data_IF_330132791485
#
_entry.id   IF_330132791485
#
_cell.length_a   1.000
_cell.length_b   1.000
_cell.length_c   1.000
_cell.angle_alpha   90.00
_cell.angle_beta   90.00
_cell.angle_gamma   90.00
#
_symmetry.space_group_name_H-M   'P 1'
#
loop_
_entity.id
_entity.type
_entity.pdbx_description
1 polymer ?
#
# COMPACT_ATOMS: atom_id res chain seq x y z
N UNK A 1 16.79 11.79 35.62
CA UNK A 1 15.70 11.77 34.86
C UNK A 1 16.15 10.79 34.25
N UNK A 2 14.70 10.38 34.27
CA UNK A 2 14.31 9.19 32.96
C UNK A 2 14.47 9.38 31.55
N UNK A 3 14.59 8.82 30.84
CA UNK A 3 15.39 9.49 29.04
C UNK A 3 13.75 8.21 28.30
N UNK A 4 13.70 8.70 27.53
CA UNK A 4 12.79 8.48 26.73
C UNK A 4 13.11 7.50 26.28
N UNK A 5 12.82 6.22 26.24
CA UNK A 5 13.41 4.99 25.17
C UNK A 5 12.89 5.32 23.93
N UNK A 6 13.84 4.82 23.06
CA UNK A 6 13.89 4.55 21.42
C UNK A 6 13.23 3.77 21.19
N UNK A 7 12.53 3.64 19.86
CA UNK A 7 11.52 2.88 19.48
C UNK A 7 11.82 1.36 19.24
N UNK A 8 12.94 0.88 19.01
CA UNK A 8 13.47 -0.57 19.45
C UNK A 8 13.80 -0.80 20.65
N UNK A 9 14.01 -0.35 21.75
CA UNK A 9 13.71 -0.35 22.89
C UNK A 9 12.59 -0.85 23.72
N UNK A 10 11.44 -0.69 22.95
CA UNK A 10 10.19 -1.00 23.29
C UNK A 10 9.91 -2.62 23.42
N UNK A 11 9.25 -3.13 24.48
CA UNK A 11 9.15 -4.98 24.27
C UNK A 11 8.00 -4.99 23.06
N UNK A 12 7.97 -5.92 21.93
CA UNK A 12 7.43 -6.21 20.67
C UNK A 12 5.79 -6.67 21.04
N UNK A 13 5.35 -6.89 22.47
CA UNK A 13 4.11 -6.73 23.10
C UNK A 13 3.04 -5.65 23.17
N UNK A 14 4.13 -4.40 23.23
CA UNK A 14 3.42 -2.68 22.71
C UNK A 14 3.76 -2.38 21.63
N UNK A 15 3.83 -2.99 20.75
CA UNK A 15 4.36 -2.63 19.31
C UNK A 15 2.72 -3.20 18.44
N UNK A 16 2.75 -2.29 17.26
CA UNK A 16 1.58 -2.93 16.29
C UNK A 16 2.47 -3.86 15.76
N UNK A 17 1.52 -5.07 15.69
CA UNK A 17 1.88 -6.85 14.51
C UNK A 17 1.97 -6.28 13.34
N UNK A 18 2.80 -5.57 12.64
CA UNK A 18 2.80 -5.10 11.27
C UNK A 18 2.78 -6.49 10.62
N UNK A 19 3.58 -7.79 10.88
CA UNK A 19 4.21 -8.94 10.38
C UNK A 19 2.66 -9.69 9.93
N UNK A 20 1.72 -8.97 10.10
CA UNK A 20 0.20 -9.93 10.17
C UNK A 20 -0.18 -9.43 9.00
N UNK A 21 0.52 -8.62 8.72
CA UNK A 21 0.44 -7.76 6.93
C UNK A 21 1.24 -7.97 5.88
N UNK A 22 2.43 -7.94 6.05
CA UNK A 22 3.91 -8.32 5.70
C UNK A 22 4.58 -9.12 6.34
N UNK A 23 5.34 -10.10 6.17
CA UNK A 23 6.65 -10.59 7.15
C UNK A 23 7.69 -9.65 6.91
N UNK A 24 7.80 -8.93 5.92
CA UNK A 24 8.89 -8.07 6.12
C UNK A 24 9.27 -7.26 5.06
N UNK A 25 9.74 -6.28 4.40
CA UNK A 25 9.99 -5.21 3.60
C UNK A 25 9.99 -5.92 2.23
N UNK A 26 10.88 -6.75 2.21
CA UNK A 26 10.72 -7.60 1.07
C UNK A 26 9.11 -8.12 0.04
N UNK A 27 8.95 -8.71 0.97
CA UNK A 27 7.01 -9.31 0.74
C UNK A 27 6.72 -7.75 0.90
N UNK A 28 6.74 -6.71 0.78
CA UNK A 28 6.14 -5.50 0.62
C UNK A 28 6.31 -4.64 -0.45
N UNK A 29 7.23 -5.24 -0.55
CA UNK A 29 7.49 -4.67 -1.75
C UNK A 29 7.37 -5.39 -3.13
N UNK A 30 7.53 -6.65 -3.04
CA UNK A 30 6.51 -7.58 -3.92
C UNK A 30 5.02 -7.40 -4.14
N UNK A 31 4.45 -6.64 -2.78
CA UNK A 31 3.28 -6.63 -3.01
C UNK A 31 2.77 -5.06 -3.63
N UNK A 32 3.73 -4.02 -3.65
CA UNK A 32 3.99 -2.92 -4.30
C UNK A 32 4.13 -2.97 -6.02
N UNK A 33 4.78 -3.58 -6.45
CA UNK A 33 5.39 -4.05 -7.68
C UNK A 33 3.90 -4.80 -8.40
N UNK A 34 3.45 -5.47 -7.77
CA UNK A 34 2.18 -6.00 -8.18
C UNK A 34 1.07 -5.46 -8.05
N UNK A 35 0.87 -4.22 -7.33
CA UNK A 35 -0.16 -3.85 -7.45
C UNK A 35 0.20 -2.97 -8.89
N UNK A 36 1.36 -2.05 -8.83
CA UNK A 36 1.57 -0.67 -9.66
C UNK A 36 1.38 -1.71 -10.79
N UNK A 37 1.56 -3.22 -11.25
CA UNK A 37 1.83 -3.46 -12.82
C UNK A 37 0.22 -3.53 -12.94
N UNK A 38 -0.49 -3.81 -11.77
CA UNK A 38 -2.56 -4.55 -12.56
C UNK A 38 -3.50 -3.01 -12.29
N UNK A 39 -2.20 -1.59 -11.86
CA UNK A 39 -2.85 -0.71 -12.10
C UNK A 39 -2.96 0.03 -13.64
N UNK A 40 -1.96 -0.36 -14.47
CA UNK A 40 -1.87 -0.56 -15.78
C UNK A 40 -2.62 -1.05 -16.40
N UNK A 41 -3.80 -2.18 -16.12
CA UNK A 41 -4.73 -2.75 -16.36
C UNK A 41 -6.00 -2.09 -16.64
N UNK A 42 -6.10 -1.01 -15.51
CA UNK A 42 -7.63 -0.20 -16.08
C UNK A 42 -7.46 0.73 -17.22
N UNK A 43 -6.11 1.00 -17.81
CA UNK A 43 -6.00 1.44 -18.68
C UNK A 43 -6.70 1.11 -20.29
N UNK A 44 -6.85 -0.58 -20.14
CA UNK A 44 -7.11 -1.07 -20.97
C UNK A 44 -8.95 -0.76 -21.44
N UNK A 45 -8.94 -0.73 -20.29
CA UNK A 45 -11.01 -0.09 -20.04
C UNK A 45 -11.57 0.78 -20.45
N UNK A 46 -10.42 1.97 -20.99
CA UNK A 46 -10.63 3.48 -21.41
C UNK A 46 -11.26 3.43 -23.08
N UNK A 47 -12.52 3.77 -22.86
CA UNK A 47 -13.43 4.20 -24.40
C UNK A 47 -14.02 3.01 -24.47
N UNK A 48 -14.39 1.77 -23.62
CA UNK A 48 -14.85 0.51 -24.23
C UNK A 48 -16.18 0.02 -22.66
N UNK A 49 -15.74 0.93 -21.67
CA UNK A 49 -16.88 0.98 -20.56
C UNK A 49 -18.22 0.89 -20.71
N UNK A 50 -18.79 1.98 -21.69
CA UNK A 50 -19.95 1.74 -22.47
C UNK A 50 -20.40 0.92 -23.26
N UNK A 51 -19.61 0.27 -23.48
CA UNK A 51 -19.88 -1.23 -25.04
C UNK A 51 -20.85 -2.33 -24.45
N UNK A 52 -20.90 -2.24 -22.95
CA UNK A 52 -22.20 -3.12 -22.40
C UNK A 52 -21.91 -3.34 -21.28
N UNK A 53 -22.84 -3.98 -20.75
CA UNK A 53 -22.57 -3.92 -19.10
C UNK A 53 -21.78 -5.11 -17.96
N UNK A 54 -21.27 -5.74 -19.10
CA UNK A 54 -20.12 -7.01 -18.75
C UNK A 54 -18.95 -6.45 -18.40
N UNK A 55 -18.57 -5.83 -19.70
CA UNK A 55 -17.56 -4.61 -19.61
C UNK A 55 -16.99 -3.66 -18.22
N UNK A 56 -18.43 -3.28 -17.94
CA UNK A 56 -18.71 -2.34 -16.92
C UNK A 56 -18.44 -2.95 -15.23
N UNK A 57 -18.74 -4.44 -15.32
CA UNK A 57 -18.60 -5.24 -14.31
C UNK A 57 -17.37 -5.45 -14.29
N UNK A 58 -16.65 -6.05 -15.22
CA UNK A 58 -15.20 -6.19 -15.16
C UNK A 58 -14.27 -5.21 -14.88
N UNK A 59 -14.73 -3.98 -14.96
CA UNK A 59 -13.57 -3.28 -14.99
C UNK A 59 -14.03 -3.07 -13.22
N UNK A 60 -15.45 -2.75 -12.78
CA UNK A 60 -15.57 -2.58 -11.27
C UNK A 60 -14.91 -3.62 -10.47
N UNK A 61 -14.96 -4.84 -10.75
CA UNK A 61 -14.18 -5.85 -10.02
C UNK A 61 -12.77 -5.87 -9.95
N UNK A 62 -12.25 -5.42 -11.32
CA UNK A 62 -10.89 -5.43 -10.91
C UNK A 62 -10.04 -4.02 -10.18
N UNK A 63 -10.84 -3.02 -10.56
CA UNK A 63 -10.82 -2.00 -9.55
C UNK A 63 -10.67 -2.30 -7.91
N UNK A 64 -11.69 -2.78 -7.60
CA UNK A 64 -12.13 -3.12 -6.33
C UNK A 64 -10.86 -4.03 -6.15
N UNK A 65 -10.90 -4.82 -6.49
CA UNK A 65 -9.32 -5.57 -6.20
C UNK A 65 -8.23 -5.17 -5.84
N UNK A 66 -7.90 -4.19 -6.92
CA UNK A 66 -6.17 -3.28 -6.95
C UNK A 66 -6.81 -2.56 -5.71
N UNK A 67 -7.73 -1.68 -5.43
CA UNK A 67 -7.78 -1.16 -4.92
C UNK A 67 -7.91 -1.41 -3.16
N UNK A 68 -8.31 -2.61 -2.57
CA UNK A 68 -7.91 -3.39 -1.78
C UNK A 68 -6.39 -3.60 -1.38
N UNK A 69 -5.51 -4.29 -2.44
CA UNK A 69 -4.41 -4.52 -2.25
C UNK A 69 -3.59 -3.12 -2.11
N UNK A 70 -3.88 -2.41 -2.74
CA UNK A 70 -3.49 -0.38 -2.54
C UNK A 70 -3.79 -0.40 -1.09
N UNK A 71 -4.60 -0.68 -0.46
CA UNK A 71 -4.73 -0.07 0.91
C UNK A 71 -3.97 -0.84 2.23
N UNK A 72 -3.95 -1.96 1.35
CA UNK A 72 -2.90 -2.87 2.60
C UNK A 72 -1.25 -2.41 2.57
N UNK A 73 -1.16 -1.99 1.44
CA UNK A 73 0.39 -1.38 0.91
C UNK A 73 0.69 -0.19 1.35
N UNK A 74 -0.38 0.99 1.41
CA UNK A 74 -0.22 2.05 2.02
C UNK A 74 -0.19 1.86 3.59
N UNK A 75 -1.61 0.73 4.19
CA UNK A 75 -1.24 0.97 5.33
C UNK A 75 -0.57 0.30 6.41
N UNK A 76 0.39 -0.73 5.50
CA UNK A 76 1.77 -0.83 6.05
C UNK A 76 2.67 -0.18 6.06
N UNK A 77 2.77 0.71 4.98
CA UNK A 77 4.15 1.58 4.54
C UNK A 77 3.54 3.45 5.94
N UNK A 78 2.51 3.39 5.84
CA UNK A 78 2.19 4.63 6.53
C UNK A 78 2.40 4.23 8.44
N UNK A 79 2.19 2.95 8.52
CA UNK A 79 2.23 2.40 9.94
C UNK A 79 3.63 2.32 10.32
N UNK A 80 4.46 1.68 9.26
CA UNK A 80 6.39 2.17 9.85
C UNK A 80 6.69 2.94 9.99
N UNK A 81 6.31 3.66 9.03
CA UNK A 81 6.76 5.41 9.13
C UNK A 81 6.17 6.11 10.31
N UNK A 82 5.22 5.58 10.93
CA UNK A 82 4.38 5.94 12.05
C UNK A 82 5.24 5.58 13.43
N UNK A 83 5.79 4.62 13.29
CA UNK A 83 6.87 3.92 14.48
C UNK A 83 7.81 4.49 14.98
N UNK A 84 8.94 5.68 13.61
CA UNK A 84 10.02 6.51 14.01
C UNK A 84 9.96 7.56 12.77
N UNK A 85 9.25 8.43 13.52
CA UNK A 85 9.24 9.98 11.90
C UNK A 85 10.83 10.36 11.60
N UNK A 86 11.77 9.60 11.99
CA UNK A 86 13.30 10.51 12.06
C UNK A 86 13.59 9.01 10.78
N UNK A 87 13.06 7.67 10.92
CA UNK A 87 13.88 6.55 9.84
C UNK A 87 13.32 7.21 8.57
N UNK A 88 14.25 7.55 7.68
CA UNK A 88 14.13 7.95 6.42
C UNK A 88 14.13 6.71 5.43
N UNK A 89 14.12 5.64 5.53
CA UNK A 89 13.67 4.46 4.63
C UNK A 89 12.18 3.94 5.13
N UNK A 90 11.53 3.87 6.17
CA UNK A 90 10.35 4.66 5.89
C UNK A 90 9.70 5.51 6.05
N UNK A 91 9.94 6.41 6.16
CA UNK A 91 9.34 7.86 5.19
C UNK A 91 9.60 7.75 3.82
N UNK A 92 10.33 7.19 3.12
CA UNK A 92 10.53 6.91 1.84
C UNK A 92 9.17 6.00 1.26
N UNK A 93 9.65 5.08 2.19
CA UNK A 93 8.39 4.02 1.89
C UNK A 93 6.87 3.83 1.83
N UNK A 94 6.79 5.22 2.88
CA UNK A 94 5.27 5.73 2.91
C UNK A 94 5.54 6.61 1.42
N UNK A 95 5.89 7.13 1.27
CA UNK A 95 6.12 8.36 0.07
C UNK A 95 5.88 7.44 -1.45
N UNK A 96 6.36 6.24 -1.40
CA UNK A 96 6.63 5.60 -2.57
C UNK A 96 4.88 5.05 -2.65
N UNK A 97 4.28 4.39 -1.45
CA UNK A 97 3.38 4.03 -1.63
C UNK A 97 1.96 5.14 -1.70
N UNK A 98 2.45 6.34 -1.50
CA UNK A 98 1.56 7.52 -1.63
C UNK A 98 1.18 7.85 -2.95
N UNK A 99 2.30 7.86 -3.46
CA UNK A 99 2.35 7.97 -5.12
C UNK A 99 1.44 6.78 -5.81
N UNK A 100 1.79 6.07 -5.21
CA UNK A 100 1.03 4.59 -5.81
C UNK A 100 -0.39 4.95 -5.72
N UNK A 101 -0.80 5.38 -4.99
CA UNK A 101 -2.65 5.78 -4.36
C UNK A 101 -2.85 6.73 -5.01
N UNK A 102 -1.80 7.73 -5.33
CA UNK A 102 -2.37 8.85 -6.55
C UNK A 102 -2.43 8.25 -8.31
N UNK A 103 -1.26 7.54 -8.56
CA UNK A 103 -1.44 6.52 -9.37
C UNK A 103 -2.93 6.04 -9.69
N UNK A 104 -2.72 4.94 -8.84
CA UNK A 104 -4.02 4.52 -8.86
C UNK A 104 -5.26 5.30 -9.15
N UNK A 105 -5.31 6.29 -7.98
CA UNK A 105 -6.97 7.39 -8.58
C UNK A 105 -6.94 7.97 -9.38
N UNK A 106 -5.61 8.23 -10.54
CA UNK A 106 -5.98 9.10 -11.95
C UNK A 106 -5.64 7.75 -13.01
N UNK A 107 -5.83 6.63 -12.85
CA UNK A 107 -6.25 5.75 -13.84
C UNK A 107 -7.90 5.23 -13.81
#
# INVERSE_FOLDING_TARGET
MSSVPERTEIDESYKWDLQSVYADDEEWEDAYEAVSDRIEELAAYEGRVTDDAGTLLELLELREEIFRDLQRVTTYARRRSAEDTRNQEYQAMSAKASSLGSEASSA
#
